data_IF_647711957728
#
_entry.id   IF_647711957728
#
_cell.length_a   1.000
_cell.length_b   1.000
_cell.length_c   1.000
_cell.angle_alpha   90.00
_cell.angle_beta   90.00
_cell.angle_gamma   90.00
#
_symmetry.space_group_name_H-M   'P 1'
#
loop_
_entity.id
_entity.type
_entity.pdbx_description
1 polymer ?
#
# COMPACT_ATOMS: atom_id res chain seq x y z
N UNK A 1 -10.94 1.35 -6.25
CA UNK A 1 -11.99 2.40 -5.83
C UNK A 1 -13.78 1.66 -6.71
N UNK A 2 -14.75 1.51 -5.87
CA UNK A 2 -15.82 0.59 -6.67
C UNK A 2 -16.34 2.14 -7.32
N UNK A 3 -16.87 2.09 -8.68
CA UNK A 3 -17.95 2.83 -9.11
C UNK A 3 -19.49 2.67 -8.93
N UNK A 4 -19.67 1.70 -7.78
CA UNK A 4 -20.98 1.43 -7.48
C UNK A 4 -21.86 2.92 -6.58
N UNK A 5 -20.93 3.08 -5.71
CA UNK A 5 -21.33 4.05 -4.65
C UNK A 5 -21.62 5.41 -5.45
N UNK A 6 -22.94 5.89 -5.28
CA UNK A 6 -23.41 7.64 -6.08
C UNK A 6 -22.26 8.36 -4.96
N UNK A 7 -21.21 8.82 -5.96
CA UNK A 7 -20.66 9.95 -5.12
C UNK A 7 -21.21 11.41 -5.07
N UNK A 8 -20.59 11.95 -3.98
CA UNK A 8 -20.96 12.85 -2.73
C UNK A 8 -20.14 13.72 -2.24
N UNK A 9 -20.48 15.13 -2.81
CA UNK A 9 -19.30 16.08 -2.18
C UNK A 9 -19.63 17.58 -2.19
N UNK A 10 -19.33 18.68 -1.18
CA UNK A 10 -19.35 20.02 -1.37
C UNK A 10 -18.46 21.02 -1.44
N UNK A 11 -19.16 22.23 -2.28
CA UNK A 11 -18.74 23.08 -2.45
C UNK A 11 -17.81 23.70 -1.47
N UNK A 12 -16.81 23.90 -1.18
CA UNK A 12 -16.04 24.75 0.09
C UNK A 12 -16.34 26.64 -0.20
N UNK A 13 -17.16 26.98 -0.88
CA UNK A 13 -16.71 28.57 -1.30
C UNK A 13 -15.54 29.07 -1.45
N UNK A 14 -14.49 27.99 -1.75
CA UNK A 14 -13.25 28.49 -2.65
C UNK A 14 -12.95 28.01 -4.10
N UNK A 15 -12.03 29.12 -4.75
CA UNK A 15 -11.69 28.71 -5.71
C UNK A 15 -10.10 28.62 -5.85
N UNK A 16 -9.53 27.72 -6.50
CA UNK A 16 -7.98 27.97 -6.95
C UNK A 16 -7.54 28.75 -8.10
N UNK A 17 -6.69 28.95 -8.79
CA UNK A 17 -6.01 29.43 -10.07
C UNK A 17 -5.63 28.05 -11.05
N UNK A 18 -5.63 27.94 -12.17
CA UNK A 18 -5.07 26.63 -12.75
C UNK A 18 -3.87 27.59 -13.82
N UNK A 19 -2.75 27.20 -13.42
CA UNK A 19 -1.51 27.73 -13.26
C UNK A 19 -1.04 27.86 -14.96
N UNK A 20 -1.99 27.38 -16.00
CA UNK A 20 -1.94 27.09 -17.45
C UNK A 20 -2.85 28.42 -17.69
N UNK A 21 -3.97 27.98 -17.27
CA UNK A 21 -5.28 29.30 -18.07
C UNK A 21 -5.10 30.47 -17.22
N UNK A 22 -4.92 30.47 -16.17
CA UNK A 22 -5.61 31.73 -15.38
C UNK A 22 -6.79 31.34 -14.89
N UNK A 23 -7.82 30.37 -15.00
CA UNK A 23 -9.54 29.94 -14.46
C UNK A 23 -9.48 29.80 -13.40
N UNK A 24 -10.10 30.54 -12.51
CA UNK A 24 -10.83 30.12 -11.16
C UNK A 24 -11.50 28.77 -11.56
N UNK A 25 -11.51 27.68 -10.68
CA UNK A 25 -11.63 26.48 -11.05
C UNK A 25 -12.10 26.11 -9.14
N UNK A 26 -13.54 25.78 -8.91
CA UNK A 26 -14.15 25.72 -8.08
C UNK A 26 -13.54 24.68 -6.88
N UNK A 27 -13.56 24.61 -6.13
CA UNK A 27 -12.73 23.45 -4.73
C UNK A 27 -14.17 22.83 -4.01
N UNK A 28 -13.81 21.07 -4.46
CA UNK A 28 -15.02 20.74 -3.91
C UNK A 28 -14.19 19.41 -2.82
N UNK A 29 -15.27 19.83 -1.63
CA UNK A 29 -14.37 18.26 -0.62
C UNK A 29 -15.70 16.92 -1.23
N UNK A 30 -14.84 15.60 -1.59
CA UNK A 30 -15.53 14.63 -2.53
C UNK A 30 -15.24 13.36 -1.55
N UNK A 31 -15.76 12.38 -1.53
CA UNK A 31 -16.13 11.49 -0.81
C UNK A 31 -15.29 9.88 -1.48
N UNK A 32 -14.70 9.86 -3.17
CA UNK A 32 -13.63 9.39 -3.76
C UNK A 32 -12.50 9.83 -3.88
N UNK A 33 -12.27 10.76 -2.85
CA UNK A 33 -10.72 11.36 -3.30
C UNK A 33 -10.75 10.90 -1.68
N UNK A 34 -9.23 10.19 -1.94
CA UNK A 34 -9.28 9.55 -0.93
C UNK A 34 -7.62 10.31 -0.15
N UNK A 35 -7.49 10.71 1.08
CA UNK A 35 -6.51 11.67 1.76
C UNK A 35 -5.17 10.72 1.50
N UNK A 36 -5.52 9.46 1.68
CA UNK A 36 -3.96 8.36 1.70
C UNK A 36 -3.36 8.31 -0.16
N UNK A 37 -3.52 8.24 -0.57
CA UNK A 37 -3.50 8.78 -2.08
C UNK A 37 -2.56 9.68 -3.17
N UNK A 38 -1.82 9.76 -3.21
CA UNK A 38 -0.98 11.04 -3.68
C UNK A 38 -0.83 12.15 -2.39
N UNK A 39 -1.67 13.12 -2.70
CA UNK A 39 -1.25 14.42 -2.34
C UNK A 39 -2.77 14.49 -1.13
N UNK A 40 -4.04 13.68 -1.49
CA UNK A 40 -5.05 13.76 -0.75
C UNK A 40 -5.79 14.99 -1.44
N UNK A 41 -5.64 15.71 -2.81
CA UNK A 41 -5.97 16.09 -3.65
C UNK A 41 -5.99 16.09 -5.00
N UNK A 42 -6.88 16.06 -6.04
CA UNK A 42 -7.16 15.89 -7.27
C UNK A 42 -7.56 17.11 -8.11
N UNK A 43 -6.93 16.94 -9.20
CA UNK A 43 -7.58 17.71 -10.46
C UNK A 43 -9.12 16.78 -11.02
N UNK A 44 -10.18 17.63 -11.53
CA UNK A 44 -11.13 16.94 -11.77
C UNK A 44 -10.99 17.58 -13.35
N UNK A 45 -10.92 16.54 -14.39
CA UNK A 45 -11.16 16.63 -15.94
C UNK A 45 -12.36 15.96 -16.49
N UNK A 46 -13.43 16.33 -16.30
CA UNK A 46 -14.37 15.51 -16.58
C UNK A 46 -14.80 14.93 -18.28
N UNK A 47 -14.22 15.63 -19.03
CA UNK A 47 -14.48 15.22 -20.29
C UNK A 47 -13.39 13.98 -20.61
N UNK A 48 -12.35 13.59 -19.58
CA UNK A 48 -11.37 12.41 -19.46
C UNK A 48 -11.37 11.83 -18.71
N UNK A 49 -12.24 12.35 -17.76
CA UNK A 49 -12.11 10.44 -16.62
C UNK A 49 -13.71 10.22 -16.19
N UNK A 50 -13.95 9.34 -16.21
CA UNK A 50 -15.41 9.20 -16.14
C UNK A 50 -15.87 9.27 -14.57
N UNK A 51 -15.19 9.15 -13.92
CA UNK A 51 -15.84 9.41 -12.32
C UNK A 51 -15.48 11.14 -12.17
N UNK A 52 -14.68 11.97 -12.73
CA UNK A 52 -14.96 13.34 -12.64
C UNK A 52 -16.38 13.77 -13.35
N UNK A 53 -16.23 12.73 -14.61
CA UNK A 53 -18.05 13.61 -15.98
C UNK A 53 -19.11 12.94 -15.01
N UNK A 54 -19.13 11.86 -14.03
CA UNK A 54 -20.54 11.63 -13.35
C UNK A 54 -20.65 12.68 -12.14
N UNK A 55 -19.32 13.38 -11.48
CA UNK A 55 -19.56 14.25 -10.42
C UNK A 55 -19.44 15.74 -11.29
N UNK A 56 -19.32 16.28 -12.05
CA UNK A 56 -19.77 17.23 -13.02
C UNK A 56 -21.07 17.23 -12.78
N UNK A 57 -21.40 16.62 -14.09
CA UNK A 57 -23.20 16.54 -14.45
C UNK A 57 -23.83 16.29 -13.37
N UNK A 58 -23.42 15.82 -11.88
CA UNK A 58 -24.19 15.90 -10.73
C UNK A 58 -24.43 17.08 -10.13
N UNK A 59 -23.31 18.02 -10.09
CA UNK A 59 -23.21 19.13 -9.44
C UNK A 59 -23.13 19.71 -10.66
N UNK A 60 -23.41 20.43 -11.78
CA UNK A 60 -23.33 21.00 -12.96
C UNK A 60 -22.34 21.84 -12.98
N UNK A 61 -20.94 21.11 -12.89
CA UNK A 61 -20.01 21.72 -13.23
C UNK A 61 -19.30 22.03 -14.59
N UNK A 62 -18.62 22.79 -15.26
CA UNK A 62 -18.08 22.63 -16.92
C UNK A 62 -17.29 21.34 -16.88
N UNK A 63 -17.58 21.01 -18.03
CA UNK A 63 -17.19 19.57 -19.09
C UNK A 63 -16.49 20.05 -20.53
N UNK A 64 -14.89 20.64 -20.11
CA UNK A 64 -14.48 21.02 -21.70
C UNK A 64 -13.65 19.68 -21.97
N UNK A 65 -13.69 19.44 -23.16
CA UNK A 65 -12.90 18.91 -24.02
C UNK A 65 -11.78 19.33 -24.92
N UNK A 66 -10.74 18.83 -24.31
CA UNK A 66 -8.96 18.94 -24.32
C UNK A 66 -8.58 18.25 -24.89
N UNK A 67 -8.54 16.72 -25.24
CA UNK A 67 -8.29 16.04 -25.93
C UNK A 67 -9.10 15.26 -27.27
N UNK A 68 -8.97 15.43 -28.24
CA UNK A 68 -9.55 14.64 -29.33
C UNK A 68 -9.18 13.57 -30.10
N UNK A 69 -9.76 12.42 -30.24
CA UNK A 69 -9.39 11.03 -30.73
C UNK A 69 -9.55 11.05 -32.06
N UNK A 70 -8.09 10.81 -32.37
CA UNK A 70 -7.45 10.26 -33.81
C UNK A 70 -8.09 9.88 -34.61
N UNK A 71 -9.18 8.63 -33.96
CA UNK A 71 -9.89 7.30 -34.52
C UNK A 71 -11.40 7.85 -34.63
N UNK A 72 -11.88 8.03 -33.85
CA UNK A 72 -13.27 8.62 -33.85
C UNK A 72 -13.61 10.21 -33.82
N UNK A 73 -14.04 10.93 -34.70
CA UNK A 73 -14.53 12.02 -35.33
C UNK A 73 -15.88 12.85 -34.44
N UNK A 74 -16.90 11.70 -34.13
CA UNK A 74 -18.15 12.08 -33.32
C UNK A 74 -17.17 12.14 -32.19
N UNK A 75 -17.53 13.14 -30.87
CA UNK A 75 -17.28 13.05 -29.65
C UNK A 75 -18.50 12.86 -29.12
N UNK A 76 -18.66 11.97 -28.14
CA UNK A 76 -20.35 11.28 -27.82
C UNK A 76 -20.42 12.28 -26.44
N UNK A 77 -20.97 12.99 -26.56
CA UNK A 77 -20.60 14.69 -25.26
C UNK A 77 -21.21 14.04 -23.89
N UNK A 78 -22.14 12.74 -24.30
CA UNK A 78 -22.54 11.78 -22.99
C UNK A 78 -21.88 11.03 -22.44
N UNK A 79 -20.26 10.62 -22.40
CA UNK A 79 -19.39 9.78 -22.07
C UNK A 79 -17.99 10.62 -21.87
N UNK A 80 -16.83 10.73 -20.68
CA UNK A 80 -15.70 10.68 -20.85
C UNK A 80 -14.63 10.16 -22.05
N UNK A 81 -13.86 10.56 -22.36
CA UNK A 81 -13.14 10.18 -23.06
C UNK A 81 -11.43 10.28 -22.58
N UNK A 82 -11.49 8.69 -22.52
CA UNK A 82 -9.97 8.23 -21.75
C UNK A 82 -9.03 8.00 -22.41
N UNK A 83 -8.88 8.36 -24.05
CA UNK A 83 -8.03 7.53 -24.41
C UNK A 83 -7.08 7.77 -25.05
N UNK A 84 -6.22 7.96 -26.13
CA UNK A 84 -4.81 8.61 -26.01
C UNK A 84 -5.32 9.76 -27.45
N UNK A 85 -4.63 10.65 -28.33
CA UNK A 85 -5.43 11.58 -29.02
C UNK A 85 -4.68 12.64 -29.18
N UNK A 86 -5.01 13.42 -29.57
CA UNK A 86 -4.83 15.18 -30.08
C UNK A 86 -5.18 16.09 -29.27
N UNK A 87 -4.19 17.24 -28.58
CA UNK A 87 -4.54 18.56 -27.97
C UNK A 87 -5.37 19.25 -28.52
N UNK A 88 -6.70 19.68 -27.96
CA UNK A 88 -7.32 20.95 -28.33
C UNK A 88 -7.70 21.73 -27.42
N UNK A 89 -8.42 22.74 -27.59
CA UNK A 89 -8.70 24.04 -26.55
C UNK A 89 -7.78 23.81 -25.47
N UNK A 90 -6.49 23.66 -25.72
CA UNK A 90 -5.34 23.76 -25.09
C UNK A 90 -4.36 24.81 -25.11
N UNK A 91 -4.80 25.76 -25.84
CA UNK A 91 -3.85 27.39 -26.23
C UNK A 91 -2.89 26.79 -26.77
N UNK A 92 -1.23 27.16 -26.52
CA UNK A 92 0.05 26.27 -27.41
C UNK A 92 0.12 25.24 -27.07
N UNK A 93 -0.33 24.49 -26.85
CA UNK A 93 -0.38 22.76 -26.96
C UNK A 93 -1.08 22.42 -27.59
N UNK A 94 -2.12 22.70 -28.11
CA UNK A 94 -2.73 22.55 -29.58
C UNK A 94 -2.17 21.77 -30.40
N UNK A 95 -2.58 20.74 -31.15
CA UNK A 95 -1.77 20.17 -32.05
C UNK A 95 -0.90 18.83 -31.64
N UNK A 96 -0.62 18.86 -30.33
CA UNK A 96 0.42 17.86 -29.72
C UNK A 96 -0.26 16.52 -29.32
N UNK A 97 0.51 15.57 -29.43
CA UNK A 97 0.21 14.02 -28.79
C UNK A 97 0.15 14.36 -27.47
N UNK A 98 -1.00 13.43 -26.89
CA UNK A 98 -0.98 13.32 -25.47
C UNK A 98 0.45 12.98 -25.11
N UNK A 99 1.34 12.24 -25.58
CA UNK A 99 2.45 11.88 -24.84
C UNK A 99 3.77 13.28 -24.95
N UNK A 100 3.83 13.99 -26.17
CA UNK A 100 4.59 14.99 -26.46
C UNK A 100 3.75 16.20 -25.36
N UNK A 101 2.67 16.32 -25.17
CA UNK A 101 2.30 17.33 -24.30
C UNK A 101 2.13 17.11 -22.49
N UNK A 102 2.71 15.99 -22.18
CA UNK A 102 2.99 15.50 -21.12
C UNK A 102 4.24 16.18 -20.85
N UNK A 103 5.61 15.81 -21.42
CA UNK A 103 6.40 16.75 -21.43
C UNK A 103 7.10 18.05 -21.94
N UNK A 104 6.18 18.50 -22.85
CA UNK A 104 6.54 19.95 -22.96
C UNK A 104 5.60 20.61 -21.45
N UNK A 105 4.69 19.85 -21.13
CA UNK A 105 3.79 20.68 -19.91
C UNK A 105 4.61 20.86 -18.35
N UNK A 106 5.07 19.29 -18.35
CA UNK A 106 6.00 19.26 -17.70
C UNK A 106 7.07 20.00 -17.26
N UNK A 107 7.78 19.98 -18.53
CA UNK A 107 8.74 21.27 -18.53
C UNK A 107 8.48 22.51 -17.97
N UNK A 108 7.53 23.04 -18.94
CA UNK A 108 6.88 24.43 -18.44
C UNK A 108 6.66 24.59 -16.84
N UNK A 109 6.09 23.59 -16.50
CA UNK A 109 5.57 23.79 -14.74
C UNK A 109 7.13 23.70 -13.82
N UNK A 110 7.92 23.05 -14.47
CA UNK A 110 9.14 22.73 -13.73
C UNK A 110 10.19 23.73 -13.92
N UNK A 111 9.94 24.73 -15.29
CA UNK A 111 10.89 26.29 -15.03
C UNK A 111 9.75 27.37 -14.47
N UNK A 112 8.88 26.99 -14.24
CA UNK A 112 8.20 28.13 -13.01
C UNK A 112 7.67 27.99 -11.70
N UNK A 113 8.88 26.83 -11.19
CA UNK A 113 8.35 26.12 -9.95
C UNK A 113 6.86 26.19 -9.60
N UNK A 114 6.32 25.55 -10.47
CA UNK A 114 4.83 25.08 -10.67
C UNK A 114 3.88 23.77 -10.52
N UNK A 115 5.47 23.01 -10.81
CA UNK A 115 5.17 21.71 -10.62
C UNK A 115 6.25 20.75 -11.03
N UNK A 116 6.51 19.35 -10.74
CA UNK A 116 7.29 18.56 -11.46
C UNK A 116 6.85 17.44 -11.61
N UNK A 117 7.51 16.05 -12.37
CA UNK A 117 7.21 15.00 -12.66
C UNK A 117 7.35 14.18 -11.45
N UNK A 118 6.62 13.42 -10.95
CA UNK A 118 6.34 12.60 -10.19
C UNK A 118 6.37 10.97 -10.20
N UNK A 119 6.95 9.94 -9.52
CA UNK A 119 6.20 8.02 -9.98
C UNK A 119 5.49 7.96 -8.59
N UNK A 120 4.48 7.79 -8.96
CA UNK A 120 3.34 7.37 -7.81
C UNK A 120 3.05 5.91 -8.15
N UNK A 121 3.16 5.16 -6.97
CA UNK A 121 2.32 3.42 -6.95
C UNK A 121 1.60 3.47 -6.10
N UNK A 122 0.64 2.18 -6.90
CA UNK A 122 -0.76 2.50 -6.35
C UNK A 122 -0.69 1.21 -4.94
N UNK A 123 0.69 1.05 -4.53
CA UNK A 123 1.09 -0.12 -3.84
C UNK A 123 1.06 1.05 -2.32
N UNK A 124 0.57 0.63 -1.09
CA UNK A 124 0.68 0.99 0.02
C UNK A 124 1.76 0.17 1.17
N UNK A 125 2.40 0.96 1.90
CA UNK A 125 3.07 0.47 2.93
C UNK A 125 2.44 -1.00 3.96
N UNK A 126 3.19 -1.69 4.47
CA UNK A 126 2.63 -2.61 4.75
C UNK A 126 2.75 -2.52 6.48
N UNK A 127 1.08 -2.19 6.72
CA UNK A 127 0.40 -2.09 8.05
C UNK A 127 0.38 -3.88 8.73
N UNK A 128 1.56 -3.79 9.46
CA UNK A 128 2.15 -5.02 10.37
C UNK A 128 1.57 -5.02 11.70
N UNK A 129 1.18 -4.23 12.62
CA UNK A 129 0.86 -4.50 13.90
C UNK A 129 -0.89 -4.70 13.57
N UNK A 130 -1.42 -5.59 14.79
CA UNK A 130 -2.42 -5.90 15.01
C UNK A 130 -2.63 -6.05 16.78
N UNK A 131 -3.90 -5.36 16.43
CA UNK A 131 -4.51 -5.23 18.52
C UNK A 131 -5.26 -7.20 18.39
N UNK A 132 -3.97 -7.81 18.73
CA UNK A 132 -4.65 -9.38 18.84
C UNK A 132 -3.30 -9.93 19.55
N UNK A 133 -3.88 -10.55 20.81
CA UNK A 133 -2.88 -11.78 21.62
C UNK A 133 -1.83 -12.72 20.66
N UNK A 134 -2.74 -13.24 19.58
CA UNK A 134 -1.68 -14.50 19.09
C UNK A 134 -1.22 -14.00 18.11
N UNK A 135 0.24 -13.86 18.13
CA UNK A 135 1.01 -12.74 17.67
C UNK A 135 2.42 -12.61 17.92
N UNK A 136 3.35 -12.55 17.11
CA UNK A 136 5.00 -12.24 17.76
C UNK A 136 5.04 -10.89 18.23
N UNK A 137 4.91 -10.67 19.17
CA UNK A 137 5.20 -9.33 19.98
C UNK A 137 6.19 -8.70 19.04
N UNK A 138 5.90 -7.27 18.89
CA UNK A 138 7.24 -6.30 18.23
C UNK A 138 8.01 -5.93 19.12
N UNK A 139 9.18 -5.86 19.36
CA UNK A 139 10.05 -5.84 20.00
C UNK A 139 10.14 -4.50 20.28
N UNK A 140 9.52 -3.51 20.49
CA UNK A 140 9.52 -1.94 20.96
C UNK A 140 9.06 -1.55 22.01
N UNK A 141 9.62 -0.69 23.01
CA UNK A 141 9.60 0.14 23.75
C UNK A 141 9.46 1.56 24.30
N UNK A 142 8.03 1.62 24.46
CA UNK A 142 8.06 3.31 24.50
C UNK A 142 7.98 4.00 25.73
N UNK A 143 8.66 5.37 25.74
CA UNK A 143 9.91 5.61 26.67
C UNK A 143 9.46 7.60 26.61
N UNK A 144 8.48 7.88 27.67
CA UNK A 144 8.56 9.43 27.60
C UNK A 144 9.85 10.43 27.33
N UNK A 145 11.04 10.06 27.76
CA UNK A 145 12.18 10.96 27.16
C UNK A 145 12.95 10.40 26.44
N UNK A 146 12.79 8.67 25.69
CA UNK A 146 13.70 8.55 24.49
C UNK A 146 12.66 8.33 23.74
N UNK A 147 11.31 8.14 23.44
CA UNK A 147 10.22 7.34 22.24
C UNK A 147 10.14 6.54 21.96
N UNK A 148 10.21 6.15 21.32
CA UNK A 148 9.70 4.46 20.69
C UNK A 148 11.44 4.10 20.50
N UNK A 149 12.09 3.02 21.29
CA UNK A 149 13.51 2.52 21.06
C UNK A 149 12.73 1.04 21.13
N UNK A 150 14.30 0.43 20.44
CA UNK A 150 14.06 -1.13 20.43
C UNK A 150 14.39 -1.80 21.55
N UNK A 151 14.14 -3.01 21.95
CA UNK A 151 14.46 -4.30 23.08
C UNK A 151 15.92 -4.79 22.10
N UNK A 152 16.82 -4.82 23.35
CA UNK A 152 18.20 -5.47 22.92
C UNK A 152 17.91 -6.46 22.10
N UNK A 153 19.01 -6.97 21.53
CA UNK A 153 18.80 -8.00 20.82
C UNK A 153 19.11 -9.40 21.81
N UNK A 154 20.24 -8.99 22.76
CA UNK A 154 20.44 -10.11 23.88
C UNK A 154 18.97 -10.54 24.82
N UNK A 155 18.44 -9.31 25.01
CA UNK A 155 17.36 -9.70 25.03
C UNK A 155 15.94 -10.27 24.66
N UNK A 156 15.82 -10.61 23.36
CA UNK A 156 15.24 -11.32 22.40
C UNK A 156 15.46 -12.90 23.01
N UNK A 157 13.99 -13.57 22.42
CA UNK A 157 12.96 -12.99 22.69
C UNK A 157 11.89 -12.13 23.37
N UNK A 158 10.70 -11.57 22.85
CA UNK A 158 9.99 -11.04 23.93
C UNK A 158 8.66 -11.93 23.89
N UNK A 159 8.89 -12.50 24.59
CA UNK A 159 7.58 -13.89 25.25
C UNK A 159 6.28 -13.53 25.29
N UNK A 160 5.25 -13.76 24.68
CA UNK A 160 3.62 -13.56 25.00
C UNK A 160 3.83 -14.70 26.30
N UNK A 161 2.92 -13.52 26.93
CA UNK A 161 2.57 -14.33 28.56
C UNK A 161 1.18 -15.15 28.56
N UNK A 162 1.54 -16.03 28.79
CA UNK A 162 0.98 -17.18 28.81
C UNK A 162 -0.95 -16.87 29.92
N UNK A 163 -0.78 -15.84 30.95
CA UNK A 163 -1.92 -15.82 31.65
C UNK A 163 -2.85 -14.24 30.96
N UNK A 164 -2.52 -13.88 29.93
CA UNK A 164 -3.18 -12.83 29.75
C UNK A 164 -4.95 -13.18 29.52
N UNK A 165 -5.66 -11.82 29.93
CA UNK A 165 -6.69 -11.55 30.30
C UNK A 165 -7.76 -11.56 28.74
N UNK A 166 -8.61 -12.04 27.76
CA UNK A 166 -9.46 -11.59 27.12
C UNK A 166 -10.80 -10.77 27.50
N UNK A 167 -10.67 -9.89 27.31
CA UNK A 167 -11.82 -9.00 27.31
C UNK A 167 -12.64 -8.15 26.14
N UNK A 168 -14.02 -7.77 26.03
CA UNK A 168 -14.71 -7.59 24.78
C UNK A 168 -14.51 -6.13 24.71
N UNK A 169 -13.48 -5.43 24.82
CA UNK A 169 -12.93 -4.18 24.96
C UNK A 169 -12.56 -3.50 23.19
N UNK A 170 -12.25 -4.58 22.93
CA UNK A 170 -11.49 -4.36 21.12
C UNK A 170 -10.06 -4.09 21.12
N UNK A 171 -9.10 -4.11 22.02
CA UNK A 171 -7.96 -3.60 22.47
C UNK A 171 -7.27 -4.62 22.80
N UNK A 172 -5.66 -4.85 22.39
CA UNK A 172 -4.93 -6.00 22.58
C UNK A 172 -5.00 -6.55 24.09
N UNK A 173 -5.42 -7.98 24.38
CA UNK A 173 -5.14 -8.54 25.52
C UNK A 173 -4.07 -8.33 26.27
N UNK A 174 -2.73 -7.73 25.69
CA UNK A 174 -1.61 -7.72 26.04
C UNK A 174 -1.83 -6.00 27.19
N UNK A 175 -1.99 -5.21 26.28
CA UNK A 175 -2.11 -3.98 26.64
C UNK A 175 -2.48 -3.85 28.55
N UNK A 176 -3.55 -5.29 28.78
CA UNK A 176 -4.01 -5.09 30.20
C UNK A 176 -3.36 -6.15 31.52
N UNK A 177 -1.94 -6.41 30.25
CA UNK A 177 -0.91 -7.95 31.28
C UNK A 177 0.20 -6.32 32.10
N UNK A 178 0.06 -6.05 33.17
CA UNK A 178 0.90 -5.13 33.71
C UNK A 178 2.14 -5.36 34.01
N UNK A 179 2.50 -6.66 34.43
CA UNK A 179 3.81 -7.34 34.42
C UNK A 179 4.44 -7.30 32.78
N UNK A 180 3.92 -7.27 31.37
CA UNK A 180 4.59 -7.73 30.30
C UNK A 180 4.66 -6.24 30.11
N UNK A 181 3.68 -5.18 29.99
CA UNK A 181 3.88 -4.11 29.36
C UNK A 181 4.57 -2.81 29.99
N UNK A 182 4.96 -3.17 31.34
CA UNK A 182 5.50 -2.43 32.91
C UNK A 182 7.31 -2.81 32.05
N UNK A 183 7.91 -2.26 31.73
CA UNK A 183 9.25 -2.25 31.56
C UNK A 183 10.42 -0.99 32.16
N UNK A 184 11.47 -1.38 32.38
CA UNK A 184 12.63 -0.38 32.38
C UNK A 184 12.65 0.10 30.82
N UNK A 185 12.99 1.61 30.31
CA UNK A 185 13.68 1.75 29.31
C UNK A 185 14.91 1.28 29.09
N UNK A 186 15.50 0.11 27.73
CA UNK A 186 17.17 0.26 28.16
C UNK A 186 18.17 0.91 27.77
N UNK A 187 17.59 2.52 27.04
CA UNK A 187 18.48 3.78 27.15
C UNK A 187 18.89 4.26 28.21
N UNK A 188 17.70 4.77 29.40
CA UNK A 188 17.59 5.43 30.39
C UNK A 188 17.42 4.68 31.63
N UNK A 189 16.66 3.30 31.70
CA UNK A 189 16.71 3.18 32.96
C UNK A 189 15.42 3.16 33.09
N UNK A 190 14.61 4.32 33.33
CA UNK A 190 13.17 4.78 33.41
C UNK A 190 12.30 4.04 33.09
N UNK A 191 10.82 4.45 33.87
CA UNK A 191 9.67 3.47 33.45
C UNK A 191 9.62 3.80 31.62
N UNK A 192 9.30 2.56 31.20
CA UNK A 192 8.60 2.15 29.40
C UNK A 192 7.74 1.27 29.52
N UNK A 193 7.06 1.32 28.44
CA UNK A 193 5.95 0.23 28.30
C UNK A 193 6.33 -0.09 27.01
N UNK A 194 6.23 -1.66 27.09
CA UNK A 194 6.54 -2.62 25.64
C UNK A 194 4.98 -2.11 24.95
N UNK A 195 5.54 -1.95 23.11
CA UNK A 195 4.29 -2.51 22.23
C UNK A 195 3.20 -3.83 22.62
N UNK A 196 2.00 -3.34 22.69
CA UNK A 196 1.35 -4.47 22.93
C UNK A 196 0.57 -5.08 21.71
N UNK A 197 0.56 -4.33 20.76
CA UNK A 197 0.56 -5.21 19.07
C UNK A 197 1.29 -6.12 18.69
N UNK A 198 0.91 -7.29 18.05
CA UNK A 198 1.81 -8.06 17.57
C UNK A 198 1.58 -8.20 16.24
N UNK A 199 3.08 -8.59 15.01
CA UNK A 199 3.15 -8.65 14.03
C UNK A 199 1.92 -9.81 13.48
N UNK A 200 1.80 -9.43 12.25
CA UNK A 200 0.65 -9.77 11.40
C UNK A 200 1.26 -11.21 10.69
N UNK A 201 0.61 -12.54 11.04
CA UNK A 201 0.83 -13.70 10.34
C UNK A 201 1.41 -13.78 8.88
N UNK A 202 1.52 -13.15 8.10
CA UNK A 202 1.92 -12.61 6.54
C UNK A 202 3.71 -12.54 7.72
N UNK A 203 4.42 -12.34 8.19
CA UNK A 203 5.54 -10.88 8.98
C UNK A 203 6.30 -13.19 8.80
N UNK A 204 5.65 -14.04 9.49
CA UNK A 204 6.17 -15.03 9.60
C UNK A 204 6.13 -15.88 8.63
N UNK A 205 5.01 -15.89 7.48
CA UNK A 205 5.19 -16.63 6.13
C UNK A 205 6.11 -15.97 4.98
N UNK A 206 6.50 -15.02 5.39
CA UNK A 206 6.98 -14.27 4.28
C UNK A 206 8.70 -14.71 4.67
N UNK A 207 9.23 -15.54 5.53
CA UNK A 207 10.38 -16.01 5.33
C UNK A 207 10.55 -17.81 5.76
N UNK A 208 9.44 -18.16 6.47
CA UNK A 208 9.45 -19.65 6.78
C UNK A 208 10.19 -20.65 6.22
N UNK A 209 10.42 -20.45 4.84
CA UNK A 209 11.28 -21.26 3.39
C UNK A 209 12.57 -21.05 3.94
N UNK A 210 12.92 -20.34 4.09
CA UNK A 210 14.57 -19.70 4.28
C UNK A 210 14.64 -20.99 6.19
N UNK A 211 14.00 -20.86 6.97
CA UNK A 211 14.00 -21.39 8.10
C UNK A 211 13.92 -23.11 7.66
N UNK A 212 13.35 -23.40 7.14
CA UNK A 212 13.48 -25.18 7.01
C UNK A 212 14.53 -25.28 6.43
N UNK A 213 15.73 -25.00 6.01
CA UNK A 213 16.61 -25.18 5.32
C UNK A 213 17.64 -25.70 6.51
N UNK A 214 17.44 -24.46 7.82
CA UNK A 214 17.84 -25.07 8.76
C UNK A 214 17.21 -24.58 10.34
N UNK A 215 16.28 -25.76 10.73
CA UNK A 215 15.41 -25.00 11.95
C UNK A 215 16.02 -24.96 12.90
N UNK A 216 17.05 -25.88 13.35
CA UNK A 216 17.77 -25.99 14.76
C UNK A 216 19.15 -24.99 14.87
N UNK A 217 19.11 -23.93 13.89
CA UNK A 217 20.40 -22.82 13.73
C UNK A 217 19.78 -21.99 14.78
N UNK A 218 20.85 -21.84 15.81
CA UNK A 218 20.52 -20.60 16.80
C UNK A 218 21.58 -19.43 17.06
N UNK A 219 22.44 -19.30 15.93
CA UNK A 219 22.87 -18.07 15.79
C UNK A 219 22.78 -17.19 14.81
N UNK A 220 21.64 -16.94 14.25
CA UNK A 220 20.68 -16.41 13.55
C UNK A 220 19.47 -16.82 12.79
N UNK A 221 18.90 -16.53 12.23
CA UNK A 221 17.99 -16.90 11.64
C UNK A 221 17.65 -18.24 10.30
N UNK A 222 18.97 -18.53 9.87
CA UNK A 222 19.33 -19.25 9.48
C UNK A 222 20.58 -19.27 9.36
N UNK A 223 21.06 -20.51 9.19
CA UNK A 223 22.47 -20.80 8.62
C UNK A 223 23.08 -20.57 7.05
N UNK A 224 24.05 -19.92 6.98
CA UNK A 224 24.60 -19.54 6.22
C UNK A 224 24.88 -20.25 4.64
N UNK A 225 25.56 -21.36 5.39
CA UNK A 225 25.93 -22.38 4.42
C UNK A 225 24.41 -23.26 4.18
N UNK A 226 23.65 -23.16 4.75
CA UNK A 226 22.11 -23.88 4.06
C UNK A 226 21.87 -23.11 3.45
N UNK A 227 21.51 -21.58 3.32
CA UNK A 227 21.31 -21.15 2.14
C UNK A 227 22.06 -21.04 1.10
N UNK A 228 23.60 -21.05 1.07
CA UNK A 228 24.14 -21.27 -0.41
C UNK A 228 23.62 -22.86 -1.46
N UNK A 229 23.31 -23.83 0.20
CA UNK A 229 23.27 -24.89 -0.70
C UNK A 229 21.70 -25.32 -1.49
N UNK A 230 20.70 -24.60 -0.49
CA UNK A 230 18.97 -24.89 -0.36
C UNK A 230 18.25 -24.44 -1.63
N UNK A 231 18.69 -22.67 -1.56
CA UNK A 231 18.70 -21.37 -1.89
C UNK A 231 18.60 -20.90 -3.22
N UNK A 232 17.80 -20.39 -4.16
CA UNK A 232 16.32 -19.63 -3.84
C UNK A 232 15.82 -21.30 -4.83
N UNK A 233 14.50 -21.37 -3.61
CA UNK A 233 13.29 -22.77 -3.97
C UNK A 233 13.35 -23.51 -5.49
N UNK A 234 13.22 -23.79 -6.09
CA UNK A 234 13.49 -24.22 -7.56
C UNK A 234 12.15 -24.17 -8.08
N UNK A 235 11.11 -24.97 -7.18
CA UNK A 235 9.75 -25.18 -6.94
C UNK A 235 8.62 -24.63 -6.14
N UNK A 236 7.91 -23.42 -6.45
CA UNK A 236 6.89 -23.41 -5.19
C UNK A 236 5.66 -23.67 -5.89
N UNK A 237 4.93 -24.35 -5.14
CA UNK A 237 3.08 -24.49 -5.26
C UNK A 237 2.04 -24.00 -4.28
N UNK A 238 1.49 -23.38 -4.66
CA UNK A 238 0.45 -22.70 -3.90
C UNK A 238 -0.69 -21.80 -4.69
N UNK A 239 -2.05 -21.96 -4.00
CA UNK A 239 -3.56 -21.70 -4.24
C UNK A 239 -3.17 -19.98 -5.07
N UNK A 240 -3.53 -19.45 -5.96
CA UNK A 240 -3.53 -18.14 -6.47
C UNK A 240 -4.18 -17.42 -5.43
N UNK A 241 -5.11 -17.58 -4.48
CA UNK A 241 -4.99 -16.14 -3.49
C UNK A 241 -3.74 -15.56 -2.74
N UNK A 242 -2.58 -16.04 -3.14
CA UNK A 242 -1.89 -15.50 -2.04
C UNK A 242 -0.99 -14.86 -3.23
N UNK A 243 -1.02 -14.52 -4.55
CA UNK A 243 -0.90 -13.79 -5.44
C UNK A 243 0.14 -12.23 -4.96
N UNK A 244 -1.12 -11.65 -4.53
CA UNK A 244 -0.57 -9.70 -4.05
C UNK A 244 -0.39 -9.94 -2.92
N UNK A 245 -0.17 -10.71 -2.19
CA UNK A 245 0.13 -10.94 -0.74
C UNK A 245 1.25 -11.45 0.00
N UNK A 246 1.47 -13.06 0.17
CA UNK A 246 2.04 -13.88 0.93
C UNK A 246 3.36 -13.45 -0.17
N UNK A 247 3.25 -13.88 -1.66
CA UNK A 247 4.09 -13.74 -2.93
C UNK A 247 5.00 -12.26 -2.54
N UNK A 248 4.03 -11.72 -2.40
CA UNK A 248 5.08 -10.44 -2.87
C UNK A 248 5.60 -9.82 -1.58
N UNK A 249 4.70 -10.20 -0.69
CA UNK A 249 5.52 -10.16 0.91
C UNK A 249 7.09 -11.00 1.27
N UNK A 250 6.85 -11.99 0.76
CA UNK A 250 8.24 -13.19 0.68
C UNK A 250 8.97 -12.20 -0.58
N UNK A 251 9.21 -11.71 -1.04
CA UNK A 251 9.58 -11.06 -2.25
C UNK A 251 10.41 -10.11 -1.79
N UNK A 252 9.43 -9.14 -1.14
CA UNK A 252 10.27 -8.21 -0.13
C UNK A 252 11.08 -8.32 1.10
N UNK A 253 10.53 -9.06 1.86
CA UNK A 253 11.45 -10.39 2.50
C UNK A 253 13.06 -10.19 2.31
N UNK A 254 12.96 -11.60 0.81
CA UNK A 254 14.15 -11.81 0.35
C UNK A 254 15.33 -10.50 -0.24
N UNK A 255 14.43 -9.46 -0.94
CA UNK A 255 15.37 -8.74 -1.22
C UNK A 255 15.61 -7.45 -0.08
N UNK A 256 14.95 -7.48 1.31
CA UNK A 256 15.55 -6.51 2.60
C UNK A 256 16.53 -7.32 3.15
N UNK A 257 16.07 -8.75 3.50
CA UNK A 257 17.36 -9.66 3.66
C UNK A 257 18.58 -9.54 2.73
N UNK A 258 18.48 -9.49 1.64
CA UNK A 258 19.93 -9.28 1.01
C UNK A 258 20.52 -7.78 1.11
N UNK A 259 20.04 -7.24 1.16
CA UNK A 259 20.21 -5.66 1.19
C UNK A 259 20.88 -5.50 2.71
N UNK A 260 20.41 -6.09 3.63
CA UNK A 260 21.10 -6.27 4.55
C UNK A 260 22.63 -7.14 4.98
N UNK A 261 23.03 -8.02 3.50
CA UNK A 261 23.85 -8.56 3.45
C UNK A 261 23.46 -10.31 4.36
N UNK A 262 22.17 -10.82 4.65
CA UNK A 262 22.28 -12.23 5.06
C UNK A 262 21.73 -12.80 3.51
N UNK A 263 21.72 -12.58 2.47
CA UNK A 263 21.11 -13.11 1.11
C UNK A 263 22.15 -12.86 -0.01
N UNK A 264 22.28 -13.91 -0.57
CA UNK A 264 23.16 -13.22 -2.05
C UNK A 264 21.84 -13.49 -3.05
N UNK A 265 20.94 -13.56 -2.83
CA UNK A 265 19.68 -13.95 -4.16
C UNK A 265 18.67 -12.86 -4.46
N UNK A 266 17.73 -12.80 -5.38
CA UNK A 266 16.91 -11.83 -5.47
C UNK A 266 15.94 -12.24 -5.73
N UNK A 267 15.62 -13.31 -5.84
CA UNK A 267 14.25 -14.20 -5.65
C UNK A 267 13.87 -15.19 -4.95
N UNK A 268 12.75 -15.52 -4.36
CA UNK A 268 12.85 -16.56 -2.94
C UNK A 268 12.19 -17.79 -4.07
N UNK A 269 11.81 -17.60 -5.07
CA UNK A 269 11.02 -18.81 -5.81
C UNK A 269 11.31 -18.62 -7.64
N UNK A 270 12.21 -19.43 -7.91
CA UNK A 270 12.29 -19.73 -9.29
C UNK A 270 11.22 -20.09 -10.56
N UNK A 271 10.48 -21.11 -9.58
CA UNK A 271 9.10 -21.39 -10.54
C UNK A 271 7.81 -21.26 -9.27
N UNK A 272 6.76 -20.83 -9.83
CA UNK A 272 5.51 -20.67 -9.10
C UNK A 272 5.01 -21.53 -10.01
N UNK A 273 4.28 -22.59 -9.32
CA UNK A 273 2.80 -23.15 -10.30
C UNK A 273 1.90 -23.30 -9.35
N UNK A 274 0.67 -22.81 -9.15
CA UNK A 274 -0.59 -22.47 -8.94
C UNK A 274 -1.44 -23.65 -8.70
N UNK A 275 -1.86 -24.29 -8.11
CA UNK A 275 -2.95 -25.57 -8.12
C UNK A 275 -4.50 -24.63 -8.47
N UNK A 276 -5.43 -25.18 -9.03
CA UNK A 276 -6.88 -25.03 -9.09
C UNK A 276 -7.53 -25.63 -7.51
N UNK A 277 -8.41 -25.21 -7.35
CA UNK A 277 -9.49 -25.16 -6.18
C UNK A 277 -9.75 -26.51 -6.06
N UNK A 278 -9.92 -27.39 -5.07
CA UNK A 278 -10.61 -28.33 -5.10
C UNK A 278 -12.06 -28.26 -4.65
N UNK A 279 -13.44 -28.63 -5.68
CA UNK A 279 -14.62 -28.46 -5.69
C UNK A 279 -15.54 -30.12 -4.83
N UNK A 280 -16.15 -29.52 -4.55
CA UNK A 280 -17.44 -31.23 -4.37
C UNK A 280 -19.02 -29.96 -4.76
N UNK A 281 -19.45 -30.75 -5.04
CA UNK A 281 -21.08 -30.46 -5.80
C UNK A 281 -21.08 -28.81 -6.23
N UNK A 282 -19.63 -28.83 -7.11
CA UNK A 282 -19.44 -27.29 -7.71
C UNK A 282 -19.16 -26.23 -6.83
N UNK A 283 -18.96 -26.42 -5.60
CA UNK A 283 -18.89 -25.18 -4.52
C UNK A 283 -17.62 -25.76 -3.85
N UNK A 284 -16.60 -24.69 -3.67
CA UNK A 284 -15.09 -24.91 -2.61
C UNK A 284 -15.15 -24.89 -1.51
N UNK A 285 -14.45 -26.03 -1.35
CA UNK A 285 -14.50 -27.14 -0.21
C UNK A 285 -13.75 -26.09 0.92
N UNK A 286 -13.08 -24.98 0.72
CA UNK A 286 -12.75 -24.16 2.05
C UNK A 286 -13.87 -23.50 2.51
N UNK A 287 -14.77 -22.80 2.10
CA UNK A 287 -15.85 -22.37 2.35
C UNK A 287 -17.25 -22.74 2.73
N UNK A 288 -17.53 -23.11 4.00
CA UNK A 288 -19.13 -23.32 4.19
C UNK A 288 -20.00 -22.39 4.01
N UNK A 289 -21.16 -22.74 3.57
CA UNK A 289 -22.12 -21.24 3.34
C UNK A 289 -22.44 -20.95 5.28
N UNK A 290 -22.43 -19.94 5.27
CA UNK A 290 -22.88 -19.35 6.23
C UNK A 290 -24.55 -19.18 5.69
#
# INVERSE_FOLDING_TARGET
>A
MSTDKEKTGVFTGSYCLNPLTGEQIPIFVGDYVLLSYGTGIVMGVPAHDERDFKFAKKYDLDIRTVIQSVAETDSNPNTAYAGDGILVNSGSYNGLSCKDAIDKISEYLKSKSLGEKSVQYRMRDWLISRQRYWGTPIPIIYCDDCGAVPVPEKDLPVLLPDDAEFKPTGESPLELHEQFVNVACPTCKKPGRRETDTMDTFVDSSWYFLRYASPQYVEGPFDPIAMKKWQPVDQYTGGAEHAVMHLLYSRFFIKALRDIGLLEFNEPFIRLFNQGHITHSGYRMSKPKR
#
